data_IF_887479897247
#
_entry.id   IF_887479897247
#
_cell.length_a   1.000
_cell.length_b   1.000
_cell.length_c   1.000
_cell.angle_alpha   90.00
_cell.angle_beta   90.00
_cell.angle_gamma   90.00
#
_symmetry.space_group_name_H-M   'P 1'
#
loop_
_entity.id
_entity.type
_entity.pdbx_description
1 polymer ?
#
# COMPACT_ATOMS: atom_id res chain seq x y z
N UNK A 1 23.52 -44.02 2.13
CA UNK A 1 22.82 -44.87 2.35
C UNK A 1 21.53 -43.10 2.50
N UNK A 2 20.66 -43.33 1.94
CA UNK A 2 19.39 -42.52 1.84
C UNK A 2 19.13 -42.77 3.72
N UNK A 3 19.17 -41.20 4.45
CA UNK A 3 18.63 -41.43 5.89
C UNK A 3 17.39 -41.26 5.76
N UNK A 4 16.70 -41.57 6.62
CA UNK A 4 14.86 -42.07 6.75
C UNK A 4 14.97 -40.78 7.90
N UNK A 5 13.24 -40.37 7.60
CA UNK A 5 12.46 -39.13 7.96
C UNK A 5 12.73 -38.72 9.06
N UNK A 6 13.12 -40.36 10.34
CA UNK A 6 13.32 -40.36 11.36
C UNK A 6 14.59 -39.72 12.31
N UNK A 7 15.64 -40.49 11.09
CA UNK A 7 16.67 -39.87 11.39
C UNK A 7 16.78 -38.01 10.69
N UNK A 8 16.51 -37.36 9.82
CA UNK A 8 16.93 -36.56 9.72
C UNK A 8 16.03 -35.45 10.68
N UNK A 9 15.00 -35.84 10.85
CA UNK A 9 14.17 -35.33 12.48
C UNK A 9 15.51 -34.86 13.86
N UNK A 10 15.87 -36.11 14.29
CA UNK A 10 16.50 -36.55 14.98
C UNK A 10 17.73 -35.28 14.85
N UNK A 11 18.05 -35.46 13.50
CA UNK A 11 19.27 -34.34 13.28
C UNK A 11 19.04 -33.10 13.49
N UNK A 12 17.78 -32.24 13.02
CA UNK A 12 17.40 -31.06 12.62
C UNK A 12 16.97 -30.64 14.07
N UNK A 13 16.54 -31.64 15.19
CA UNK A 13 16.78 -31.15 16.66
C UNK A 13 17.62 -31.34 17.38
N UNK A 14 18.99 -32.16 16.90
CA UNK A 14 20.64 -31.89 17.24
C UNK A 14 20.55 -30.86 17.44
N UNK A 15 20.51 -29.94 15.93
CA UNK A 15 21.14 -29.18 15.46
C UNK A 15 20.11 -27.65 15.81
N UNK A 16 19.11 -28.18 16.23
CA UNK A 16 18.40 -26.50 16.97
C UNK A 16 18.93 -26.64 18.90
N UNK A 17 19.36 -27.78 19.00
CA UNK A 17 19.75 -27.84 20.42
C UNK A 17 21.45 -27.16 20.50
N UNK A 18 22.21 -27.58 19.11
CA UNK A 18 23.50 -27.11 19.28
C UNK A 18 23.21 -25.55 19.23
N UNK A 19 22.27 -25.09 18.31
CA UNK A 19 21.93 -23.29 17.96
C UNK A 19 21.60 -22.85 19.64
N UNK A 20 20.96 -23.39 20.10
CA UNK A 20 20.14 -22.79 21.59
C UNK A 20 21.83 -23.03 22.99
N UNK A 21 22.34 -24.04 22.66
CA UNK A 21 23.40 -24.41 23.71
C UNK A 21 25.39 -23.68 23.35
N UNK A 22 25.03 -23.27 22.27
CA UNK A 22 26.08 -22.67 21.50
C UNK A 22 27.31 -23.25 21.09
N UNK A 23 27.08 -24.48 21.44
CA UNK A 23 27.87 -25.43 21.01
C UNK A 23 29.16 -25.05 19.85
N UNK A 24 30.54 -25.66 19.60
CA UNK A 24 32.02 -25.15 18.74
C UNK A 24 31.20 -25.47 16.87
N UNK A 25 31.46 -24.61 16.75
CA UNK A 25 31.58 -24.48 15.05
C UNK A 25 31.46 -25.92 13.98
N UNK A 26 32.55 -26.54 14.53
CA UNK A 26 32.98 -27.52 14.05
C UNK A 26 32.12 -29.06 14.60
N UNK A 27 30.72 -28.75 15.49
CA UNK A 27 30.27 -29.77 15.58
C UNK A 27 28.91 -29.68 14.81
N UNK A 28 28.34 -28.13 14.39
CA UNK A 28 27.38 -27.43 13.71
C UNK A 28 27.71 -27.51 12.48
N UNK A 29 28.90 -27.66 12.08
CA UNK A 29 29.54 -27.88 10.38
C UNK A 29 29.26 -29.46 9.80
N UNK A 30 29.26 -30.94 10.69
CA UNK A 30 29.52 -31.82 10.57
C UNK A 30 28.26 -32.31 10.41
N UNK A 31 27.13 -32.09 11.90
CA UNK A 31 25.97 -31.70 11.49
C UNK A 31 25.41 -31.58 10.08
N UNK A 32 25.27 -30.45 9.76
CA UNK A 32 25.03 -30.14 8.25
C UNK A 32 25.69 -30.20 7.12
N UNK A 33 27.18 -31.01 6.73
CA UNK A 33 27.59 -31.92 6.17
C UNK A 33 26.73 -33.12 5.67
N UNK A 34 26.80 -33.63 6.99
CA UNK A 34 25.65 -35.20 7.32
C UNK A 34 24.40 -35.04 6.94
N UNK A 35 23.64 -33.98 7.03
CA UNK A 35 22.18 -33.50 6.70
C UNK A 35 22.34 -32.82 5.01
N UNK A 36 22.79 -32.45 4.71
CA UNK A 36 24.06 -32.38 2.95
C UNK A 36 24.32 -33.65 2.30
N UNK A 37 24.40 -34.51 2.66
CA UNK A 37 24.82 -35.74 2.41
C UNK A 37 23.62 -36.94 2.42
N UNK A 38 22.98 -37.29 3.52
CA UNK A 38 21.85 -37.85 3.97
C UNK A 38 20.40 -37.82 3.35
N UNK A 39 20.16 -36.45 2.52
CA UNK A 39 18.79 -36.05 2.42
C UNK A 39 19.15 -36.00 1.13
N UNK A 40 17.68 -36.82 1.12
CA UNK A 40 16.64 -36.28 -0.44
C UNK A 40 16.04 -35.58 -0.53
N UNK A 41 16.04 -34.67 -1.49
CA UNK A 41 15.57 -33.32 -1.29
C UNK A 41 14.06 -33.46 -2.11
N UNK A 42 13.35 -34.42 -1.41
CA UNK A 42 11.42 -34.60 -1.44
C UNK A 42 10.83 -33.57 -0.95
N UNK A 43 9.53 -32.75 -1.41
CA UNK A 43 8.92 -31.77 -0.78
C UNK A 43 8.51 -32.34 0.27
N UNK A 44 8.08 -33.77 0.35
CA UNK A 44 7.30 -34.19 1.06
C UNK A 44 8.04 -34.41 2.47
N UNK A 45 9.17 -34.47 2.54
CA UNK A 45 10.51 -35.32 3.25
C UNK A 45 10.78 -33.43 4.00
N UNK A 46 10.95 -32.32 3.34
CA UNK A 46 11.13 -31.41 3.79
C UNK A 46 9.66 -30.68 4.53
N UNK A 47 8.77 -30.77 4.28
CA UNK A 47 7.55 -30.45 4.85
C UNK A 47 7.46 -30.97 5.87
N UNK A 48 7.44 -32.34 6.07
CA UNK A 48 7.23 -33.42 7.29
C UNK A 48 8.41 -33.01 8.54
N UNK A 49 9.27 -33.09 8.02
CA UNK A 49 10.72 -32.68 8.84
C UNK A 49 10.99 -31.35 9.61
N UNK A 50 10.19 -30.62 8.47
CA UNK A 50 10.49 -28.87 8.76
C UNK A 50 12.10 -28.35 9.11
N UNK A 51 12.93 -29.65 8.11
CA UNK A 51 14.25 -28.85 8.32
C UNK A 51 15.17 -28.21 7.60
N UNK A 52 14.33 -27.65 6.14
CA UNK A 52 14.44 -26.53 5.95
C UNK A 52 14.25 -24.70 6.69
N UNK A 53 13.48 -24.79 7.53
CA UNK A 53 13.26 -23.98 8.28
C UNK A 53 14.38 -23.54 9.53
N UNK A 54 14.87 -24.93 10.45
CA UNK A 54 16.10 -24.94 11.54
C UNK A 54 16.92 -24.61 9.91
N UNK A 55 17.50 -25.07 9.38
CA UNK A 55 18.68 -25.19 8.34
C UNK A 55 18.84 -23.43 7.65
N UNK A 56 17.69 -22.84 7.68
CA UNK A 56 17.61 -21.60 7.21
C UNK A 56 18.20 -20.35 8.76
N UNK A 57 18.15 -21.05 9.51
CA UNK A 57 18.40 -20.42 10.82
C UNK A 57 20.22 -20.30 10.91
N UNK A 58 20.61 -21.04 10.30
CA UNK A 58 21.85 -20.81 10.24
C UNK A 58 22.67 -19.81 9.56
N UNK A 59 22.01 -19.84 8.53
CA UNK A 59 22.55 -18.17 7.72
C UNK A 59 23.00 -17.38 8.52
N UNK A 60 22.66 -16.91 9.79
CA UNK A 60 22.77 -15.02 10.28
C UNK A 60 23.84 -15.97 11.54
N UNK A 61 24.51 -17.08 11.56
CA UNK A 61 25.31 -17.76 12.45
C UNK A 61 26.40 -17.02 12.42
N UNK A 62 27.16 -17.00 13.62
CA UNK A 62 28.44 -16.11 14.11
C UNK A 62 29.84 -16.25 12.86
N UNK A 63 29.50 -17.97 12.90
CA UNK A 63 30.88 -18.40 12.01
C UNK A 63 30.06 -18.28 10.24
N UNK A 64 31.04 -18.08 9.54
CA UNK A 64 30.77 -17.32 8.29
C UNK A 64 30.98 -19.00 7.58
N UNK A 65 31.41 -19.64 8.14
CA UNK A 65 31.85 -21.53 7.50
C UNK A 65 30.54 -21.96 7.70
N UNK A 66 29.43 -21.90 8.55
CA UNK A 66 28.29 -22.54 9.17
C UNK A 66 27.35 -21.43 8.32
N UNK A 67 27.23 -20.21 8.32
CA UNK A 67 26.82 -19.47 7.55
C UNK A 67 26.31 -20.04 5.79
N UNK A 68 28.00 -20.46 5.18
CA UNK A 68 27.67 -20.55 3.59
C UNK A 68 27.30 -21.80 3.00
N UNK A 69 27.71 -23.14 4.50
CA UNK A 69 26.92 -24.57 3.99
C UNK A 69 25.34 -24.44 4.59
N UNK A 70 24.83 -23.44 5.14
CA UNK A 70 23.57 -23.48 5.56
C UNK A 70 22.63 -23.06 4.02
N UNK A 71 23.58 -22.16 3.63
CA UNK A 71 22.86 -21.52 2.36
C UNK A 71 23.21 -22.15 1.34
N UNK A 72 23.83 -22.94 1.07
CA UNK A 72 24.35 -23.86 -0.20
C UNK A 72 23.52 -24.85 -0.28
N UNK A 73 23.09 -25.53 1.02
CA UNK A 73 22.22 -26.65 1.42
C UNK A 73 20.45 -25.76 0.67
N UNK A 74 20.56 -24.87 1.45
CA UNK A 74 18.45 -24.58 1.42
C UNK A 74 18.85 -23.87 -0.26
N UNK A 75 19.57 -23.49 -0.86
CA UNK A 75 19.45 -23.69 -2.17
C UNK A 75 19.46 -24.84 -2.95
N UNK A 76 20.17 -25.79 -2.66
CA UNK A 76 20.27 -27.11 -3.24
C UNK A 76 18.98 -27.43 -3.47
N UNK A 77 18.45 -27.66 -2.18
CA UNK A 77 16.86 -28.18 -1.90
C UNK A 77 15.85 -27.85 -2.16
N UNK A 78 16.03 -26.24 -2.59
CA UNK A 78 15.02 -25.59 -3.34
C UNK A 78 15.11 -25.61 -4.79
N UNK A 79 16.48 -25.72 -5.11
CA UNK A 79 16.02 -26.69 -6.53
C UNK A 79 15.97 -27.89 -7.33
N UNK A 80 16.04 -28.16 -5.84
CA UNK A 80 16.05 -30.35 -6.70
C UNK A 80 14.17 -30.40 -6.27
N UNK A 81 13.33 -29.29 -5.31
CA UNK A 81 12.05 -29.47 -5.39
C UNK A 81 11.61 -29.14 -6.34
N UNK A 82 11.64 -27.61 -7.01
CA UNK A 82 11.47 -27.20 -8.39
C UNK A 82 11.47 -27.71 -9.54
N UNK A 83 12.95 -28.90 -9.26
CA UNK A 83 13.08 -29.68 -10.70
C UNK A 83 12.38 -31.42 -10.52
N UNK A 84 11.45 -31.37 -9.16
CA UNK A 84 11.09 -32.40 -9.42
C UNK A 84 9.40 -32.00 -9.73
N UNK A 85 8.78 -30.81 -9.13
CA UNK A 85 8.02 -29.81 -9.40
C UNK A 85 7.41 -29.82 -11.49
N UNK A 86 8.57 -29.71 -11.78
CA UNK A 86 8.37 -29.57 -13.72
C UNK A 86 8.38 -31.15 -13.96
N UNK A 87 8.94 -31.96 -13.24
CA UNK A 87 8.83 -33.37 -13.80
C UNK A 87 7.48 -34.71 -13.41
N UNK A 88 7.13 -33.64 -13.02
CA UNK A 88 5.23 -34.29 -12.67
C UNK A 88 4.34 -33.78 -13.03
N UNK A 89 4.07 -33.82 -14.67
CA UNK A 89 2.62 -33.49 -14.61
C UNK A 89 2.42 -34.85 -16.11
N UNK A 90 1.18 -35.19 -15.24
CA UNK A 90 0.64 -36.56 -16.73
C UNK A 90 -0.27 -35.80 -17.20
N UNK A 91 -0.66 -35.83 -18.51
CA UNK A 91 -2.04 -36.04 -19.23
C UNK A 91 -2.60 -35.03 -19.96
N UNK A 92 -2.48 -34.95 -21.42
CA UNK A 92 -3.73 -34.47 -22.23
C UNK A 92 -3.49 -34.68 -23.58
N UNK A 93 -3.83 -36.29 -24.05
CA UNK A 93 -4.22 -36.44 -24.99
C UNK A 93 -3.30 -36.22 -26.57
N UNK A 94 -2.96 -37.53 -26.89
CA UNK A 94 -2.67 -37.58 -28.00
C UNK A 94 -4.18 -38.40 -28.88
N UNK A 95 -4.33 -37.57 -30.06
CA UNK A 95 -5.01 -38.53 -31.33
C UNK A 95 -4.30 -37.62 -32.59
N UNK A 96 -3.65 -38.82 -32.99
CA UNK A 96 -3.03 -37.98 -35.05
C UNK A 96 -3.74 -38.60 -35.94
N UNK A 97 -3.81 -38.18 -37.05
CA UNK A 97 -3.81 -38.00 -38.38
C UNK A 97 -3.72 -37.00 -39.31
N UNK A 98 -3.49 -36.64 -40.39
CA UNK A 98 -4.03 -36.40 -41.49
C UNK A 98 -3.44 -35.31 -42.24
N UNK A 99 -2.66 -35.28 -43.21
CA UNK A 99 -1.77 -33.89 -43.95
C UNK A 99 -2.83 -33.63 -44.97
N UNK A 100 -2.03 -33.02 -45.89
CA UNK A 100 -1.06 -31.57 -46.09
C UNK A 100 -1.50 -30.51 -46.81
N UNK A 101 -0.18 -29.51 -46.79
CA UNK A 101 0.06 -28.41 -47.03
C UNK A 101 -0.30 -27.54 -48.23
N UNK A 102 -0.11 -26.76 -48.90
CA UNK A 102 1.05 -25.92 -49.80
C UNK A 102 1.61 -24.54 -49.13
N UNK A 103 2.85 -24.60 -49.89
CA UNK A 103 3.41 -23.43 -49.73
C UNK A 103 2.89 -22.18 -49.92
N UNK A 104 3.96 -20.84 -49.18
CA UNK A 104 4.07 -19.61 -49.94
C UNK A 104 5.51 -19.51 -50.60
N UNK A 105 4.59 -18.71 -51.93
CA UNK A 105 6.02 -17.97 -53.00
C UNK A 105 6.10 -17.03 -52.20
N UNK A 106 7.53 -16.46 -52.44
CA UNK A 106 8.41 -15.42 -51.86
C UNK A 106 8.06 -13.86 -52.68
N UNK A 107 8.32 -12.54 -52.48
CA UNK A 107 9.16 -11.89 -52.42
C UNK A 107 8.72 -10.66 -52.14
N UNK A 108 10.27 -10.02 -51.79
CA UNK A 108 11.25 -9.01 -51.12
C UNK A 108 10.79 -7.83 -50.56
N UNK A 109 11.16 -7.34 -49.11
CA UNK A 109 11.55 -5.72 -48.70
C UNK A 109 10.32 -4.84 -48.55
N UNK A 110 10.78 -3.92 -47.75
CA UNK A 110 11.16 -3.61 -47.20
C UNK A 110 10.04 -2.38 -45.51
N UNK A 111 9.48 -2.95 -44.07
CA UNK A 111 9.24 -2.11 -43.76
C UNK A 111 8.67 -2.87 -42.23
N UNK A 112 9.74 -1.36 -41.29
CA UNK A 112 9.22 -1.35 -40.04
C UNK A 112 9.19 -2.37 -39.13
N UNK A 113 10.17 -2.54 -38.06
CA UNK A 113 9.39 -3.17 -36.89
C UNK A 113 9.63 -2.49 -35.55
N UNK A 114 8.23 -2.77 -35.94
CA UNK A 114 7.46 -2.66 -34.70
C UNK A 114 7.56 -4.33 -33.77
N UNK A 115 7.64 -3.81 -32.19
CA UNK A 115 8.11 -5.21 -31.71
C UNK A 115 6.65 -5.15 -30.89
N UNK A 116 6.29 -6.35 -31.27
CA UNK A 116 5.21 -7.20 -30.65
C UNK A 116 5.10 -7.36 -29.12
N UNK A 117 4.45 -6.66 -28.33
CA UNK A 117 4.46 -6.90 -26.72
C UNK A 117 4.94 -8.36 -26.47
N UNK A 118 5.61 -9.17 -26.25
CA UNK A 118 5.70 -10.54 -25.68
C UNK A 118 5.54 -9.92 -24.40
N UNK A 119 4.28 -9.93 -23.55
CA UNK A 119 4.02 -10.47 -21.92
C UNK A 119 5.57 -10.80 -21.43
N UNK A 120 6.11 -10.36 -20.79
CA UNK A 120 7.31 -10.55 -20.04
C UNK A 120 6.61 -10.95 -18.58
N UNK A 121 6.75 -12.25 -18.37
CA UNK A 121 6.91 -12.69 -16.86
C UNK A 121 7.12 -12.22 -16.25
N UNK A 122 6.44 -11.76 -15.47
CA UNK A 122 6.59 -10.69 -13.82
C UNK A 122 7.45 -12.27 -13.00
N UNK A 123 8.88 -11.28 -13.31
CA UNK A 123 10.04 -11.96 -12.00
C UNK A 123 9.71 -11.85 -10.50
N UNK A 124 9.03 -10.75 -9.57
CA UNK A 124 8.96 -10.59 -9.30
C UNK A 124 7.24 -10.81 -8.26
N UNK A 125 6.78 -11.39 -7.59
CA UNK A 125 5.91 -10.98 -6.77
C UNK A 125 5.17 -9.36 -6.79
N UNK A 126 3.88 -9.45 -6.83
CA UNK A 126 3.48 -7.97 -6.93
C UNK A 126 3.62 -7.29 -5.26
N UNK A 127 3.78 -8.38 -4.84
CA UNK A 127 3.86 -7.38 -3.20
C UNK A 127 5.52 -6.76 -2.88
N UNK A 128 6.09 -7.27 -3.43
CA UNK A 128 7.50 -7.07 -2.95
C UNK A 128 8.46 -6.18 -4.46
N UNK A 129 7.51 -5.90 -5.24
CA UNK A 129 7.94 -5.32 -6.76
C UNK A 129 8.49 -3.88 -6.55
N UNK A 130 9.68 -3.32 -7.11
CA UNK A 130 10.43 -1.90 -6.72
C UNK A 130 11.28 -1.51 -7.94
N UNK A 131 11.40 -0.58 -8.29
CA UNK A 131 12.51 0.16 -9.69
C UNK A 131 13.89 -1.13 -9.51
N UNK A 132 14.41 -1.25 -8.50
CA UNK A 132 15.62 -2.15 -8.02
C UNK A 132 15.03 -4.08 -8.10
N UNK A 133 14.37 -4.12 -7.91
CA UNK A 133 13.68 -5.13 -7.81
C UNK A 133 13.13 -6.07 -9.62
N UNK A 134 13.03 -4.48 -10.13
CA UNK A 134 12.41 -4.71 -11.64
C UNK A 134 13.69 -4.70 -12.65
N UNK A 135 14.93 -3.84 -11.93
CA UNK A 135 15.98 -3.86 -12.97
C UNK A 135 15.94 -2.41 -13.72
N UNK A 136 14.94 -1.99 -13.28
CA UNK A 136 14.37 -0.64 -14.53
C UNK A 136 15.63 0.67 -13.98
N UNK A 137 16.48 1.36 -15.05
CA UNK A 137 16.58 2.35 -15.14
C UNK A 137 15.95 3.48 -14.89
N UNK A 138 16.15 4.50 -13.64
CA UNK A 138 15.14 5.82 -13.42
C UNK A 138 15.95 6.64 -13.86
N UNK A 139 17.25 7.11 -14.39
CA UNK A 139 18.17 8.00 -14.89
C UNK A 139 17.60 8.46 -16.68
N UNK A 140 16.24 8.97 -15.93
CA UNK A 140 16.02 9.77 -17.52
C UNK A 140 16.05 11.12 -17.34
N UNK A 141 16.05 11.82 -16.29
CA UNK A 141 16.33 13.15 -16.28
C UNK A 141 17.29 13.61 -16.41
N UNK A 142 18.59 13.27 -16.18
CA UNK A 142 20.29 13.66 -15.89
C UNK A 142 20.22 14.54 -14.46
N UNK A 143 18.91 14.23 -13.46
CA UNK A 143 19.36 15.13 -12.05
C UNK A 143 18.65 14.06 -11.29
N UNK A 144 19.85 13.69 -10.61
CA UNK A 144 19.76 12.64 -9.14
C UNK A 144 18.57 13.06 -8.13
N UNK A 145 18.20 13.81 -8.21
CA UNK A 145 17.02 14.09 -7.20
C UNK A 145 16.02 13.85 -7.99
N UNK A 146 15.69 14.28 -9.45
CA UNK A 146 14.15 13.70 -10.08
C UNK A 146 14.33 12.44 -10.39
N UNK A 147 15.12 11.53 -10.48
CA UNK A 147 15.47 10.46 -10.62
C UNK A 147 14.96 9.38 -9.72
N UNK A 148 15.57 10.35 -8.26
CA UNK A 148 15.36 9.53 -6.95
C UNK A 148 13.84 9.99 -6.75
N UNK A 149 13.19 10.84 -7.13
CA UNK A 149 11.76 11.23 -7.50
C UNK A 149 10.85 9.88 -8.27
N UNK A 150 11.60 9.58 -9.43
CA UNK A 150 10.67 8.91 -10.24
C UNK A 150 11.13 7.68 -9.36
N UNK A 151 11.88 7.37 -9.14
CA UNK A 151 11.99 5.87 -8.63
C UNK A 151 11.15 5.89 -7.43
N UNK A 152 10.82 6.61 -6.56
CA UNK A 152 10.04 6.62 -5.30
C UNK A 152 8.04 6.64 -6.07
N UNK A 153 7.98 7.71 -6.57
CA UNK A 153 6.68 7.24 -7.65
C UNK A 153 6.47 5.54 -8.56
N UNK A 154 7.62 5.29 -9.14
CA UNK A 154 7.38 4.01 -9.44
C UNK A 154 7.12 2.82 -8.82
N UNK A 155 7.93 3.16 -7.37
CA UNK A 155 7.38 2.18 -6.41
C UNK A 155 6.24 2.07 -5.50
N UNK A 156 5.83 3.30 -5.28
CA UNK A 156 4.09 3.57 -5.30
C UNK A 156 3.14 2.57 -6.11
N UNK A 157 3.38 2.69 -7.53
CA UNK A 157 2.87 2.34 -8.58
C UNK A 157 3.08 1.01 -8.83
N UNK A 158 3.80 0.15 -8.53
CA UNK A 158 4.21 -1.02 -9.03
C UNK A 158 4.03 -1.80 -7.98
N UNK A 159 3.25 -0.94 -6.33
CA UNK A 159 2.93 -2.28 -5.52
C UNK A 159 1.59 -2.62 -6.04
N UNK A 160 1.37 -3.96 -5.80
CA UNK A 160 0.55 -4.62 -5.99
C UNK A 160 -0.19 -4.68 -7.50
N UNK A 161 0.58 -3.87 -7.87
CA UNK A 161 0.44 -4.18 -9.62
C UNK A 161 0.58 -5.31 -10.49
N UNK A 162 0.08 -5.73 -11.73
CA UNK A 162 0.37 -6.55 -12.22
C UNK A 162 0.62 -5.56 -14.01
N UNK A 163 1.14 -4.96 -13.82
CA UNK A 163 1.45 -4.10 -15.13
C UNK A 163 2.89 -4.38 -15.22
N UNK A 164 3.34 -4.24 -17.03
CA UNK A 164 4.97 -4.55 -17.03
C UNK A 164 5.55 -3.20 -16.84
N UNK A 165 7.08 -3.53 -16.34
CA UNK A 165 7.61 -2.53 -15.97
C UNK A 165 7.86 -0.92 -16.61
N UNK A 166 7.94 -1.43 -17.99
CA UNK A 166 7.89 0.24 -19.24
C UNK A 166 6.93 0.86 -18.97
N UNK A 167 5.23 0.12 -18.96
CA UNK A 167 4.37 1.23 -18.84
C UNK A 167 4.19 1.71 -17.59
N UNK A 168 4.88 0.97 -15.96
CA UNK A 168 4.67 1.94 -15.11
C UNK A 168 5.76 2.99 -15.00
N UNK A 169 6.99 2.78 -15.14
CA UNK A 169 8.32 3.56 -15.72
C UNK A 169 7.52 4.59 -16.86
N UNK A 170 6.99 4.55 -17.61
CA UNK A 170 6.13 5.40 -18.26
C UNK A 170 5.32 6.54 -17.56
N UNK A 171 4.67 6.26 -16.86
CA UNK A 171 4.10 6.59 -16.05
C UNK A 171 4.43 7.40 -15.14
N UNK A 172 5.49 6.70 -14.19
CA UNK A 172 6.08 7.73 -13.09
C UNK A 172 7.03 8.87 -13.51
N UNK A 173 7.36 8.75 -14.84
CA UNK A 173 8.36 10.21 -15.56
C UNK A 173 7.25 10.59 -15.51
N UNK A 174 6.15 10.99 -16.23
CA UNK A 174 4.87 11.75 -16.44
C UNK A 174 4.47 12.43 -15.33
N UNK A 175 4.30 11.50 -14.03
CA UNK A 175 3.51 12.03 -12.95
C UNK A 175 4.81 12.91 -12.09
N UNK A 176 6.39 13.11 -12.56
CA UNK A 176 7.30 13.43 -11.90
C UNK A 176 7.32 14.91 -13.06
N UNK A 177 7.61 14.49 -14.28
CA UNK A 177 7.72 15.63 -15.15
C UNK A 177 6.36 16.94 -14.25
N UNK A 178 5.19 16.10 -14.49
CA UNK A 178 3.82 17.36 -14.44
C UNK A 178 3.98 17.97 -12.90
N UNK A 179 4.90 16.98 -11.56
CA UNK A 179 5.03 17.66 -10.52
C UNK A 179 5.95 19.15 -10.69
N UNK A 180 6.95 18.52 -11.27
CA UNK A 180 8.46 19.43 -11.77
C UNK A 180 7.51 20.63 -11.94
N UNK A 181 6.80 20.21 -13.55
CA UNK A 181 5.94 21.62 -13.87
C UNK A 181 5.17 22.27 -12.89
N UNK A 182 4.66 21.68 -11.65
CA UNK A 182 3.71 22.59 -11.01
C UNK A 182 4.13 23.28 -9.85
N UNK A 183 5.34 22.89 -8.98
CA UNK A 183 5.49 23.16 -7.77
C UNK A 183 7.19 23.92 -8.03
N UNK A 184 7.77 23.56 -9.04
CA UNK A 184 8.91 24.58 -9.25
C UNK A 184 10.04 23.88 -9.43
N UNK A 185 11.42 23.82 -9.12
CA UNK A 185 12.49 23.71 -9.39
C UNK A 185 12.71 22.68 -8.47
N UNK A 186 13.21 21.19 -9.03
CA UNK A 186 13.91 19.91 -8.21
C UNK A 186 14.21 21.06 -6.24
N UNK A 187 15.04 21.62 -5.90
CA UNK A 187 15.66 22.16 -5.09
C UNK A 187 14.80 22.75 -3.79
N UNK A 188 13.68 23.40 -4.48
CA UNK A 188 12.46 23.50 -3.49
C UNK A 188 11.55 22.29 -3.09
N UNK A 189 11.78 22.25 -1.39
CA UNK A 189 11.24 21.73 -0.35
C UNK A 189 9.60 21.19 -0.96
N UNK A 190 8.77 22.16 -1.36
CA UNK A 190 7.61 21.68 -1.61
C UNK A 190 7.69 20.29 -2.76
N UNK A 191 8.11 19.91 -3.87
CA UNK A 191 8.18 19.66 -4.64
C UNK A 191 8.84 17.93 -4.19
N UNK A 192 9.88 18.26 -3.44
CA UNK A 192 10.08 17.13 -2.91
C UNK A 192 8.98 16.33 -1.50
N UNK A 193 8.34 17.14 -0.88
CA UNK A 193 7.21 16.87 -0.16
C UNK A 193 6.18 16.52 -0.74
N UNK A 194 5.58 17.14 -1.53
CA UNK A 194 4.41 16.77 -2.31
C UNK A 194 4.74 15.33 -3.33
N UNK A 195 5.73 14.89 -3.42
CA UNK A 195 6.05 13.62 -3.98
C UNK A 195 6.31 12.06 -3.04
N UNK A 196 6.83 12.55 -2.35
CA UNK A 196 6.25 12.22 -1.03
C UNK A 196 4.89 11.85 -0.13
N UNK A 197 4.13 12.77 -0.21
CA UNK A 197 2.94 12.81 0.00
C UNK A 197 2.55 11.83 -1.23
N UNK A 198 2.44 11.93 -2.27
CA UNK A 198 2.22 10.96 -3.25
C UNK A 198 2.12 9.62 -3.11
N UNK A 199 3.70 9.28 -3.05
CA UNK A 199 4.02 8.02 -2.93
C UNK A 199 3.57 7.72 -1.10
N UNK A 200 3.12 7.91 -0.44
CA UNK A 200 2.32 7.30 0.67
C UNK A 200 0.86 7.16 0.34
N UNK A 201 0.16 8.14 -0.47
CA UNK A 201 -0.98 7.68 -0.90
C UNK A 201 -0.89 6.92 -1.37
N UNK A 202 -0.20 6.81 -2.67
CA UNK A 202 -0.18 5.19 -3.54
C UNK A 202 0.11 4.14 -2.89
N UNK A 203 0.54 4.13 -1.43
CA UNK A 203 0.85 2.76 -0.55
C UNK A 203 -0.01 2.78 0.60
N UNK A 204 -0.85 3.51 0.21
CA UNK A 204 -2.19 3.31 1.91
C UNK A 204 -3.24 2.57 1.16
N UNK A 205 -2.81 1.14 2.28
CA UNK A 205 -3.67 -0.21 2.00
C UNK A 205 -5.30 0.06 1.72
N UNK A 206 -5.67 1.58 2.37
CA UNK A 206 -6.82 1.81 2.14
C UNK A 206 -7.63 2.11 1.14
N UNK A 207 -6.77 2.79 0.27
CA UNK A 207 -7.42 2.97 -1.42
C UNK A 207 -6.58 2.49 -2.28
N UNK A 208 -6.55 0.96 -2.56
CA UNK A 208 -5.84 0.30 -3.38
C UNK A 208 -5.94 0.36 -4.79
N UNK A 209 -7.44 1.34 -5.42
CA UNK A 209 -7.84 1.58 -6.42
C UNK A 209 -7.41 2.63 -7.45
N UNK A 210 -6.91 3.65 -6.08
CA UNK A 210 -5.83 4.93 -6.70
C UNK A 210 -4.85 4.18 -7.54
N UNK A 211 -3.95 3.71 -7.20
CA UNK A 211 -2.98 2.91 -8.10
C UNK A 211 -3.38 2.54 -9.46
N UNK A 212 -4.50 2.02 -9.64
CA UNK A 212 -5.35 0.92 -10.94
C UNK A 212 -5.81 2.40 -12.03
N UNK A 213 -6.35 3.21 -10.77
CA UNK A 213 -6.89 4.59 -11.71
C UNK A 213 -5.78 5.51 -12.41
N UNK A 214 -4.02 5.74 -11.89
CA UNK A 214 -3.46 6.31 -12.21
C UNK A 214 -2.77 5.66 -13.52
N UNK A 215 -2.48 4.31 -13.14
CA UNK A 215 -1.96 3.20 -13.87
C UNK A 215 -2.85 3.30 -15.13
N UNK A 216 -4.42 3.04 -15.19
CA UNK A 216 -5.22 3.72 -16.49
C UNK A 216 -5.22 4.82 -17.41
N UNK A 217 -5.07 5.43 -16.72
CA UNK A 217 -5.08 6.96 -16.91
C UNK A 217 -6.29 7.20 -16.74
N UNK A 218 -7.07 7.08 -16.31
CA UNK A 218 -8.14 7.42 -15.37
C UNK A 218 -8.08 8.86 -14.79
N UNK A 219 -7.04 8.71 -13.94
CA UNK A 219 -6.71 9.80 -13.80
C UNK A 219 -5.22 10.68 -14.37
N UNK A 220 -5.30 11.71 -14.86
CA UNK A 220 -4.24 12.37 -15.71
C UNK A 220 -2.82 12.26 -14.64
N UNK A 221 -1.99 12.09 -15.24
CA UNK A 221 -0.36 12.98 -14.59
C UNK A 221 -0.61 14.43 -13.44
N UNK A 222 -1.35 15.24 -14.47
CA UNK A 222 -1.39 16.70 -14.16
C UNK A 222 -2.34 16.67 -13.30
N UNK A 223 -3.24 16.09 -13.17
CA UNK A 223 -4.35 16.13 -12.31
C UNK A 223 -4.29 15.31 -10.81
N UNK A 224 -3.45 14.44 -10.78
CA UNK A 224 -2.83 14.04 -9.36
C UNK A 224 -1.78 14.40 -9.05
N UNK A 225 -1.26 15.38 -9.69
CA UNK A 225 0.08 16.11 -9.07
C UNK A 225 -0.84 17.42 -8.45
N UNK A 226 -2.14 18.12 -8.87
CA UNK A 226 -2.73 19.32 -8.31
C UNK A 226 -3.88 18.61 -7.28
N UNK A 227 -4.03 17.69 -7.05
CA UNK A 227 -5.07 16.87 -6.47
C UNK A 227 -5.07 17.02 -4.67
N UNK A 228 -6.08 17.36 -4.39
CA UNK A 228 -5.61 17.75 -2.49
C UNK A 228 -5.61 16.59 -2.13
N UNK A 229 -5.59 16.43 -0.30
CA UNK A 229 -4.94 15.07 0.25
C UNK A 229 -6.49 14.68 0.89
N UNK A 230 -7.98 15.35 0.18
CA UNK A 230 -8.85 15.17 0.37
C UNK A 230 -9.31 14.11 -0.54
N UNK A 231 -8.59 14.92 -1.74
CA UNK A 231 -9.70 13.50 -3.41
C UNK A 231 -8.27 12.39 -3.53
N UNK A 232 -7.15 12.61 -2.90
CA UNK A 232 -6.47 11.32 -3.16
C UNK A 232 -6.71 10.03 -1.66
N UNK A 233 -7.79 10.35 -0.93
CA UNK A 233 -8.37 9.62 0.52
C UNK A 233 -8.91 8.64 -0.60
N UNK A 234 -9.56 7.16 -0.13
CA UNK A 234 -10.53 6.54 -0.71
C UNK A 234 -11.90 7.45 -0.32
N UNK A 235 -13.11 6.64 -1.48
CA UNK A 235 -14.24 7.24 -1.62
C UNK A 235 -15.10 7.09 -0.04
N UNK A 236 -14.73 6.42 0.67
CA UNK A 236 -15.37 5.99 1.90
C UNK A 236 -14.92 6.34 3.09
N UNK A 237 -13.51 6.71 2.77
CA UNK A 237 -12.66 7.85 3.70
C UNK A 237 -13.36 8.96 3.80
N UNK A 238 -13.54 9.66 2.62
CA UNK A 238 -13.43 11.10 2.17
C UNK A 238 -15.31 11.45 2.37
N UNK A 239 -16.25 10.00 2.40
CA UNK A 239 -17.53 10.50 2.95
C UNK A 239 -17.28 10.56 4.26
N UNK A 240 -16.72 9.43 5.07
CA UNK A 240 -16.71 9.67 6.69
C UNK A 240 -15.80 11.04 6.99
N UNK A 241 -15.06 11.74 6.35
CA UNK A 241 -14.71 13.08 6.80
C UNK A 241 -15.56 13.84 6.69
N UNK A 242 -16.31 13.98 5.55
CA UNK A 242 -17.43 14.84 5.16
C UNK A 242 -18.55 14.63 6.45
N UNK A 243 -18.81 13.93 6.28
CA UNK A 243 -19.55 13.30 7.71
C UNK A 243 -19.42 14.19 9.10
N UNK A 244 -18.24 13.66 9.41
CA UNK A 244 -17.58 14.08 10.57
C UNK A 244 -17.44 15.49 10.55
N UNK A 245 -17.18 16.26 9.46
CA UNK A 245 -16.57 17.61 9.34
C UNK A 245 -18.41 18.08 9.85
N UNK A 246 -19.10 17.68 9.04
CA UNK A 246 -20.70 18.19 8.82
C UNK A 246 -21.30 17.78 10.63
N UNK A 247 -21.34 16.82 11.46
CA UNK A 247 -21.40 16.47 12.65
C UNK A 247 -20.84 17.78 13.57
N UNK A 248 -19.13 18.26 13.42
CA UNK A 248 -18.59 19.12 13.81
C UNK A 248 -19.41 20.41 13.69
N UNK A 249 -19.34 20.62 12.98
CA UNK A 249 -19.91 21.89 12.42
C UNK A 249 -21.39 22.23 13.22
N UNK A 250 -22.53 20.93 13.03
CA UNK A 250 -23.54 21.12 13.90
C UNK A 250 -23.19 21.14 15.30
N UNK A 251 -22.38 20.49 15.47
CA UNK A 251 -22.02 20.56 17.25
C UNK A 251 -21.28 21.89 17.82
N UNK A 252 -20.78 21.81 17.00
CA UNK A 252 -20.23 23.81 17.39
C UNK A 252 -21.24 24.49 17.07
N UNK A 253 -21.85 24.67 16.43
CA UNK A 253 -23.55 25.63 16.11
C UNK A 253 -24.02 25.80 17.54
N UNK A 254 -24.20 26.45 18.53
CA UNK A 254 -24.68 26.69 20.23
C UNK A 254 -26.35 26.14 19.59
N UNK A 255 -27.24 25.99 20.05
CA UNK A 255 -28.81 25.76 19.95
C UNK A 255 -28.91 27.31 20.39
N UNK A 256 -29.65 28.27 19.80
CA UNK A 256 -30.29 29.26 20.33
C UNK A 256 -31.65 28.89 20.80
N UNK A 257 -31.96 28.81 22.09
CA UNK A 257 -32.53 28.65 22.88
C UNK A 257 -33.95 29.75 22.39
N UNK A 258 -35.00 28.89 22.01
CA UNK A 258 -36.10 29.03 21.30
C UNK A 258 -37.29 29.87 22.11
N UNK A 259 -37.04 31.04 22.12
CA UNK A 259 -37.20 32.31 23.31
C UNK A 259 -38.56 32.15 23.10
N UNK A 260 -39.76 32.11 23.81
CA UNK A 260 -41.01 32.76 23.77
C UNK A 260 -41.45 33.78 23.59
N UNK A 261 -41.50 34.07 21.94
CA UNK A 261 -42.31 35.71 21.59
C UNK A 261 -43.63 36.11 22.00
N UNK A 262 -43.41 37.12 22.60
CA UNK A 262 -44.61 37.79 23.08
C UNK A 262 -45.35 38.55 21.47
N UNK A 263 -46.25 38.65 21.02
CA UNK A 263 -46.62 39.42 20.19
C UNK A 263 -47.84 40.54 21.38
N UNK A 264 -47.61 40.35 23.09
CA UNK A 264 -49.03 41.32 23.61
C UNK A 264 -47.72 42.38 23.92
N UNK A 265 -46.71 42.44 24.29
CA UNK A 265 -45.73 43.12 24.48
C UNK A 265 -45.00 44.06 23.17
N UNK A 266 -44.68 45.33 23.10
CA UNK A 266 -44.16 46.51 22.04
C UNK A 266 -43.23 46.97 22.61
N UNK A 267 -42.08 46.96 21.60
CA UNK A 267 -40.77 47.63 22.26
C UNK A 267 -40.53 48.70 22.35
N UNK A 268 -40.62 49.93 23.05
CA UNK A 268 -40.69 51.46 22.69
C UNK A 268 -39.15 51.56 22.04
N UNK A 269 -38.58 51.18 21.49
CA UNK A 269 -37.35 51.75 20.69
C UNK A 269 -37.69 51.48 19.30
N UNK A 270 -37.87 50.53 18.79
CA UNK A 270 -38.14 49.98 17.87
C UNK A 270 -39.52 49.73 16.93
N UNK A 271 -40.46 49.76 17.51
CA UNK A 271 -41.90 49.50 17.55
C UNK A 271 -42.75 48.09 17.00
N UNK A 272 -41.44 47.38 17.31
CA UNK A 272 -41.86 45.36 16.99
C UNK A 272 -42.24 45.01 18.13
N UNK A 273 -43.24 44.15 17.55
CA UNK A 273 -43.72 43.39 18.82
C UNK A 273 -42.93 41.82 18.90
N UNK A 274 -41.92 42.02 19.05
CA UNK A 274 -41.08 40.83 19.19
C UNK A 274 -40.32 41.00 20.13
N UNK A 275 -40.75 40.50 21.42
CA UNK A 275 -40.31 40.74 22.82
C UNK A 275 -40.29 39.37 23.27
N UNK A 276 -39.43 38.98 23.91
CA UNK A 276 -39.63 37.99 24.90
C UNK A 276 -39.72 38.68 26.42
N UNK A 277 -40.08 37.75 27.24
CA UNK A 277 -40.47 38.21 28.80
C UNK A 277 -39.77 36.79 29.71
N UNK A 278 -39.62 37.25 30.92
CA UNK A 278 -39.77 36.41 31.93
C UNK A 278 -39.62 36.82 33.34
N UNK A 279 -40.48 35.95 33.87
CA UNK A 279 -41.23 36.67 35.43
C UNK A 279 -40.00 36.52 36.49
N UNK A 280 -40.17 37.26 37.32
CA UNK A 280 -39.17 36.99 38.58
C UNK A 280 -39.70 38.00 39.66
N UNK A 281 -39.70 36.80 41.22
CA UNK A 281 -40.46 37.92 41.89
C UNK A 281 -38.92 38.68 42.25
N UNK A 282 -39.46 40.27 42.32
CA UNK A 282 -38.25 40.94 42.96
C UNK A 282 -38.41 41.46 43.88
N UNK A 283 -39.66 41.34 44.72
CA UNK A 283 -40.73 42.31 45.87
C UNK A 283 -41.32 41.48 46.68
N UNK A 284 -41.67 41.81 47.81
CA UNK A 284 -42.23 41.23 49.00
C UNK A 284 -43.12 40.27 48.03
N UNK A 285 -44.13 39.39 49.18
CA UNK A 285 -45.36 38.35 48.29
C UNK A 285 -46.19 39.41 48.26
N UNK A 286 -46.35 40.51 48.75
CA UNK A 286 -47.71 41.22 48.56
C UNK A 286 -47.70 41.98 47.43
N UNK A 287 -46.58 42.23 46.37
CA UNK A 287 -46.59 42.95 45.03
C UNK A 287 -46.77 41.73 44.33
N UNK A 288 -46.73 41.96 42.74
CA UNK A 288 -47.18 41.13 41.52
C UNK A 288 -45.70 40.97 41.28
N UNK A 289 -45.37 40.25 40.30
CA UNK A 289 -43.95 39.68 39.86
C UNK A 289 -43.74 40.47 38.81
N UNK A 290 -42.66 40.52 38.88
CA UNK A 290 -41.54 41.49 37.62
C UNK A 290 -41.67 40.92 36.47
N UNK A 291 -41.56 41.75 35.67
CA UNK A 291 -41.77 41.25 34.07
C UNK A 291 -40.18 41.69 33.83
N UNK A 292 -38.89 40.75 32.90
CA UNK A 292 -37.96 41.37 32.28
C UNK A 292 -38.12 41.20 31.10
N UNK A 293 -38.35 41.98 30.35
CA UNK A 293 -38.68 42.02 28.76
C UNK A 293 -37.52 42.44 28.40
N UNK A 294 -36.89 41.37 26.71
CA UNK A 294 -36.24 41.97 25.83
C UNK A 294 -36.75 41.94 24.39
N UNK A 295 -36.26 42.74 23.83
CA UNK A 295 -36.63 42.85 22.13
C UNK A 295 -35.76 41.97 21.19
N UNK A 296 -36.03 41.26 20.56
CA UNK A 296 -35.25 40.48 19.92
C UNK A 296 -34.67 40.77 18.57
N UNK A 297 -35.38 42.27 18.33
CA UNK A 297 -35.00 42.76 17.00
C UNK A 297 -33.94 43.40 17.48
N UNK A 298 -33.71 44.42 18.64
CA UNK A 298 -33.21 45.13 19.14
C UNK A 298 -32.11 45.59 19.73
N UNK A 299 -32.20 44.27 20.75
CA UNK A 299 -31.78 43.74 22.15
C UNK A 299 -32.03 44.80 23.42
N UNK A 300 -32.89 46.10 23.20
CA UNK A 300 -32.77 46.39 24.04
C UNK A 300 -33.54 45.70 25.42
N UNK A 301 -33.68 46.11 26.80
CA UNK A 301 -34.38 45.09 27.83
C UNK A 301 -34.76 46.18 28.66
N UNK A 302 -35.75 45.78 29.50
CA UNK A 302 -36.28 46.61 30.48
C UNK A 302 -37.48 45.79 31.28
N UNK A 303 -37.62 46.78 32.12
CA UNK A 303 -38.67 45.84 33.46
C UNK A 303 -40.04 46.54 33.69
N UNK A 304 -40.96 45.62 33.77
CA UNK A 304 -42.59 45.84 34.16
C UNK A 304 -43.02 45.52 35.34
#
# INVERSE_FOLDING_TARGET
MAMDAKEIELKAKALTKAATSNEPASSIVSLLKELQKGVKATEDLLRSTRVGIIVNKFKQHKSPEVARLSSEIVSKWRNEVNKQKAGASPGASQRSSGSPRPTPNGTASPAASTPTDKKSKLSVPPERRSWKADGVEVNQTGSKIRDSCIGLVYDGLALNSTEPPRAVLSKAVAVEAAAHGAFGPETKEQYRTKIRSLFQNLKNKSNPTLRVRVLSSEVTPEHFVKMTHDELRSDEQREKDRRIQKENMDKAMVAQAERSISTSLQCGKCGQRKVTYTEAQTRSADEPMTLFCTCLNCGKSWRQ
#
